data_IF_562077182917
#
_entry.id   IF_562077182917
#
_cell.length_a   1.000
_cell.length_b   1.000
_cell.length_c   1.000
_cell.angle_alpha   90.00
_cell.angle_beta   90.00
_cell.angle_gamma   90.00
#
_symmetry.space_group_name_H-M   'P 1'
#
loop_
_entity.id
_entity.type
_entity.pdbx_description
1 polymer ?
#
# COMPACT_ATOMS: atom_id res chain seq x y z
N UNK A 1 -1.04 3.70 35.12
CA UNK A 1 -2.56 4.07 34.71
C UNK A 1 -2.50 5.65 33.78
N UNK A 2 -3.45 5.76 32.95
CA UNK A 2 -3.96 6.80 32.03
C UNK A 2 -4.61 8.00 32.69
N UNK A 3 -5.09 7.51 34.02
CA UNK A 3 -6.61 8.20 34.54
C UNK A 3 -6.28 9.69 34.58
N UNK A 4 -5.14 10.34 34.16
CA UNK A 4 -4.81 11.96 34.45
C UNK A 4 -4.15 12.20 32.72
N UNK A 5 -4.30 11.43 31.97
CA UNK A 5 -4.02 11.83 30.71
C UNK A 5 -5.04 12.96 30.20
N UNK A 6 -4.17 13.89 29.99
CA UNK A 6 -5.23 14.92 28.61
C UNK A 6 -4.93 14.65 27.50
N UNK A 7 -6.42 14.50 27.23
CA UNK A 7 -6.60 14.45 25.60
C UNK A 7 -6.26 15.62 24.74
N UNK A 8 -4.92 15.98 23.88
CA UNK A 8 -4.54 16.37 23.10
C UNK A 8 -4.69 16.54 21.51
N UNK A 9 -5.14 15.88 20.78
CA UNK A 9 -5.69 15.82 19.45
C UNK A 9 -6.15 14.25 19.19
N UNK A 10 -6.95 13.96 18.14
CA UNK A 10 -7.42 12.78 17.08
C UNK A 10 -7.34 12.97 15.62
N UNK A 11 -7.17 12.05 14.84
CA UNK A 11 -6.96 11.94 13.36
C UNK A 11 -7.57 10.68 12.86
N UNK A 12 -8.34 10.74 12.08
CA UNK A 12 -8.79 9.92 11.01
C UNK A 12 -8.30 9.41 9.78
N UNK A 13 -8.04 8.32 9.79
CA UNK A 13 -7.81 8.65 7.86
C UNK A 13 -8.41 7.54 6.71
N UNK A 14 -8.96 7.21 5.50
CA UNK A 14 -9.16 6.28 4.64
C UNK A 14 -7.50 5.46 4.45
N UNK A 15 -7.51 4.00 4.69
CA UNK A 15 -7.58 2.88 4.37
C UNK A 15 -7.76 1.69 2.81
N UNK A 16 -7.09 2.69 1.97
CA UNK A 16 -7.94 2.05 0.88
C UNK A 16 -7.29 0.32 0.67
N UNK A 17 -8.46 -0.52 0.78
CA UNK A 17 -8.29 -2.10 0.26
C UNK A 17 -9.12 -2.20 -0.95
N UNK A 18 -8.08 -3.03 -1.85
CA UNK A 18 -8.96 -3.71 -2.28
C UNK A 18 -9.66 -4.73 -2.33
N UNK A 19 -10.78 -5.08 -2.95
CA UNK A 19 -11.73 -6.17 -2.58
C UNK A 19 -12.04 -7.43 -3.62
N UNK A 20 -11.35 -8.17 -3.64
CA UNK A 20 -11.06 -9.93 -4.12
C UNK A 20 -10.81 -10.53 -3.60
N UNK A 21 -11.46 -11.95 -3.49
CA UNK A 21 -11.02 -13.12 -2.80
C UNK A 21 -11.40 -12.65 -0.91
N UNK A 22 -11.97 -14.24 -0.64
CA UNK A 22 -12.16 -14.47 0.87
C UNK A 22 -11.11 -14.55 1.59
N UNK A 23 -11.00 -13.19 2.49
CA UNK A 23 -9.75 -13.03 3.00
C UNK A 23 -8.54 -11.43 3.58
N UNK A 24 -9.14 -10.97 1.88
CA UNK A 24 -9.26 -9.05 1.87
C UNK A 24 -8.39 -9.22 0.84
N UNK A 25 -8.18 -8.29 -0.34
CA UNK A 25 -7.53 -8.15 -1.12
C UNK A 25 -6.60 -7.55 -1.29
N UNK A 26 -5.52 -8.53 -1.90
CA UNK A 26 -4.00 -8.22 -1.93
C UNK A 26 -3.72 -6.79 -2.47
N UNK A 27 -2.65 -6.12 -2.65
CA UNK A 27 -2.55 -4.71 -2.54
C UNK A 27 -2.39 -4.73 -4.11
N UNK A 28 -2.36 -3.90 -5.28
CA UNK A 28 -1.99 -4.41 -6.65
C UNK A 28 -0.99 -3.27 -6.92
N UNK A 29 0.33 -4.37 -7.30
CA UNK A 29 1.84 -3.47 -7.37
C UNK A 29 1.78 -3.75 -8.81
N UNK A 30 1.62 -3.11 -9.98
CA UNK A 30 1.92 -3.54 -11.31
C UNK A 30 1.30 -2.35 -11.92
N UNK A 31 1.38 -2.75 -13.34
CA UNK A 31 1.48 -1.45 -14.62
C UNK A 31 -0.30 -1.54 -14.24
N UNK A 32 -1.02 -0.52 -15.02
CA UNK A 32 -2.33 -0.19 -15.26
C UNK A 32 -2.96 -1.29 -16.27
N UNK A 33 -3.79 -1.50 -16.22
CA UNK A 33 -4.57 -2.29 -17.12
C UNK A 33 -5.15 -1.39 -18.62
N UNK A 34 -5.13 0.00 -17.93
CA UNK A 34 -5.83 0.79 -18.77
C UNK A 34 -5.01 1.74 -19.96
N UNK A 35 -4.02 2.17 -18.89
CA UNK A 35 -3.03 3.32 -19.27
C UNK A 35 -1.55 3.11 -19.25
N UNK A 36 -1.07 3.36 -20.40
CA UNK A 36 0.04 2.97 -20.98
C UNK A 36 1.28 3.89 -19.81
N UNK A 37 2.56 3.25 -19.71
CA UNK A 37 3.23 3.88 -18.97
C UNK A 37 2.83 4.51 -17.23
N UNK A 38 1.83 3.51 -17.25
CA UNK A 38 1.14 3.97 -15.56
C UNK A 38 1.48 2.70 -14.80
N UNK A 39 1.66 3.16 -13.13
CA UNK A 39 2.14 1.39 -12.13
C UNK A 39 1.38 2.08 -11.42
N UNK A 40 0.21 1.29 -10.64
CA UNK A 40 -0.88 1.26 -9.80
C UNK A 40 0.84 1.04 -8.44
N UNK A 41 0.05 1.60 -7.39
CA UNK A 41 0.72 0.68 -6.39
C UNK A 41 -0.23 1.18 -4.63
N UNK A 42 -1.19 0.11 -4.69
CA UNK A 42 -2.39 0.48 -3.72
C UNK A 42 -2.94 -0.28 -3.63
N UNK A 43 -3.72 -0.45 -2.44
CA UNK A 43 -4.88 -1.54 -1.43
C UNK A 43 -3.79 -2.25 -0.21
N UNK A 44 -2.96 -1.22 0.34
CA UNK A 44 -2.35 -2.06 1.22
C UNK A 44 -2.81 -1.97 2.21
N UNK A 45 -4.19 -1.33 2.75
CA UNK A 45 -4.74 -0.95 3.67
C UNK A 45 -4.27 -1.02 5.20
N UNK A 46 -4.14 -1.70 6.13
CA UNK A 46 -3.72 -1.37 7.69
C UNK A 46 -1.93 -1.87 7.22
N UNK A 47 -1.45 -2.06 6.25
CA UNK A 47 -0.13 -2.94 6.37
C UNK A 47 0.86 -1.73 5.88
N UNK A 48 0.49 -0.51 4.54
CA UNK A 48 0.97 -0.22 3.72
C UNK A 48 2.68 0.21 4.60
N UNK A 49 2.36 0.68 5.85
CA UNK A 49 3.73 0.95 6.30
C UNK A 49 4.61 -0.41 6.40
N UNK A 50 4.15 -1.60 6.93
CA UNK A 50 4.88 -2.31 6.61
C UNK A 50 5.43 -2.49 5.73
N UNK A 51 4.68 -2.53 4.57
CA UNK A 51 4.95 -3.41 3.09
C UNK A 51 5.40 -2.65 2.06
N UNK A 52 5.80 -0.90 2.43
CA UNK A 52 6.31 0.23 1.61
C UNK A 52 7.78 -0.28 1.27
N UNK A 53 8.55 -0.81 1.87
CA UNK A 53 10.16 -1.11 1.33
C UNK A 53 9.93 -2.51 0.52
N UNK A 54 9.19 -3.09 0.40
CA UNK A 54 9.13 -3.97 -0.70
C UNK A 54 8.22 -3.56 -2.24
N UNK A 55 7.02 -2.84 -1.47
CA UNK A 55 6.21 -2.06 -2.73
C UNK A 55 7.32 -1.08 -3.31
N UNK A 56 8.35 -0.12 -2.71
CA UNK A 56 9.17 0.52 -3.65
C UNK A 56 9.98 -0.03 -4.22
N UNK A 57 10.27 -1.41 -3.66
CA UNK A 57 11.33 -2.11 -4.63
C UNK A 57 11.00 -2.99 -5.96
N UNK A 58 9.82 -3.47 -5.74
CA UNK A 58 8.72 -4.08 -6.74
C UNK A 58 8.66 -3.04 -8.05
N UNK A 59 7.83 -1.15 -7.57
CA UNK A 59 7.47 -0.92 -8.39
C UNK A 59 9.06 -0.11 -9.36
N UNK A 60 10.25 -0.11 -8.41
CA UNK A 60 11.24 0.83 -9.26
C UNK A 60 12.27 -0.12 -9.93
N UNK A 61 11.81 -1.52 -10.11
CA UNK A 61 12.27 -2.63 -10.66
C UNK A 61 11.55 -2.85 -12.20
N UNK A 62 10.29 -2.60 -11.78
CA UNK A 62 9.33 -2.57 -13.10
C UNK A 62 9.35 -1.61 -13.82
N UNK A 63 9.96 -0.33 -13.20
CA UNK A 63 9.82 0.96 -14.02
C UNK A 63 11.02 1.19 -14.87
N UNK A 64 12.36 0.61 -13.75
CA UNK A 64 13.47 0.39 -14.24
C UNK A 64 13.93 -0.76 -15.07
N UNK A 65 13.18 -1.64 -15.61
CA UNK A 65 13.07 -3.07 -16.64
C UNK A 65 14.06 -3.75 -15.81
N UNK A 66 14.14 -4.18 -14.65
CA UNK A 66 15.46 -4.70 -13.39
C UNK A 66 14.84 -6.51 -13.62
N UNK A 67 15.92 -7.56 -13.95
CA UNK A 67 15.18 -8.62 -13.12
C UNK A 67 16.09 -8.84 -12.48
N UNK A 68 15.58 -9.54 -11.53
CA UNK A 68 16.01 -10.57 -10.85
C UNK A 68 16.51 -11.50 -10.96
N UNK A 69 17.64 -12.12 -10.80
CA UNK A 69 17.90 -13.46 -11.06
C UNK A 69 17.46 -14.15 -9.90
#
# INVERSE_FOLDING_TARGET
STSGATFVDARAGLRPSLTGGAGGGVPHVGPSPSLAHVTIATGHFRNGVLLAPLTAQLVSDQVLEKRHA
#
